data_IF_004769258313
#
_entry.id   IF_004769258313
#
_cell.length_a   1.000
_cell.length_b   1.000
_cell.length_c   1.000
_cell.angle_alpha   90.00
_cell.angle_beta   90.00
_cell.angle_gamma   90.00
#
_symmetry.space_group_name_H-M   'P 1'
#
loop_
_entity.id
_entity.type
_entity.pdbx_description
1 polymer ?
#
# COMPACT_ATOMS: atom_id res chain seq x y z
N UNK A 1 17.60 -16.41 18.33
CA UNK A 1 17.08 -15.31 19.02
C UNK A 1 17.28 -13.77 18.00
N UNK A 2 18.37 -13.92 17.11
CA UNK A 2 18.44 -12.61 16.15
C UNK A 2 17.27 -12.34 15.33
N UNK A 3 16.83 -13.87 14.16
CA UNK A 3 15.86 -13.54 13.31
C UNK A 3 14.20 -13.13 13.98
N UNK A 4 14.06 -13.60 14.91
CA UNK A 4 13.04 -13.36 15.68
C UNK A 4 12.83 -11.99 16.07
N UNK A 5 13.98 -11.12 16.34
CA UNK A 5 14.26 -9.62 16.51
C UNK A 5 14.04 -8.84 15.14
N UNK A 6 14.69 -9.57 14.26
CA UNK A 6 14.84 -8.70 12.80
C UNK A 6 13.53 -8.93 12.43
N UNK A 7 12.49 -10.00 12.65
CA UNK A 7 11.43 -10.09 11.98
C UNK A 7 10.02 -8.64 13.00
N UNK A 8 10.67 -8.45 14.31
CA UNK A 8 9.80 -7.58 14.40
C UNK A 8 10.47 -6.13 14.49
N UNK A 9 11.37 -5.98 13.68
CA UNK A 9 12.04 -4.97 13.26
C UNK A 9 11.50 -4.65 11.83
N UNK A 10 11.59 -5.53 11.49
CA UNK A 10 10.54 -5.23 10.24
C UNK A 10 9.05 -5.17 10.31
N UNK A 11 8.48 -5.85 11.10
CA UNK A 11 7.21 -4.92 11.38
C UNK A 11 6.73 -3.67 11.63
N UNK A 12 7.68 -2.99 12.55
CA UNK A 12 7.94 -2.00 12.77
C UNK A 12 8.13 -0.91 11.95
N UNK A 13 9.13 -1.36 11.22
CA UNK A 13 9.21 -0.14 9.92
C UNK A 13 8.21 -0.31 8.64
N UNK A 14 7.48 -1.43 8.60
CA UNK A 14 6.46 -1.71 7.73
C UNK A 14 5.15 -1.39 8.57
N UNK A 15 5.00 -0.83 9.72
CA UNK A 15 3.99 -0.54 10.26
C UNK A 15 3.92 1.13 10.05
N UNK A 16 5.32 1.43 10.56
CA UNK A 16 5.62 3.18 10.47
C UNK A 16 5.38 3.33 9.11
N UNK A 17 6.04 2.89 7.63
CA UNK A 17 5.85 3.62 6.49
C UNK A 17 4.48 3.44 5.86
N UNK A 18 3.87 2.19 6.21
CA UNK A 18 2.57 1.70 5.64
C UNK A 18 1.75 2.69 6.01
N UNK A 19 1.55 2.83 7.73
CA UNK A 19 0.60 3.68 8.34
C UNK A 19 0.52 5.05 7.35
N UNK A 20 1.97 5.62 7.46
CA UNK A 20 2.46 6.88 7.21
C UNK A 20 2.18 6.83 5.48
N UNK A 21 2.28 6.42 4.79
CA UNK A 21 1.83 6.04 3.43
C UNK A 21 0.57 6.34 3.38
N UNK A 22 -0.22 5.53 4.17
CA UNK A 22 -1.65 5.26 3.94
C UNK A 22 -2.51 6.87 3.74
N UNK A 23 -1.85 7.64 5.23
CA UNK A 23 -2.27 8.51 5.84
C UNK A 23 -1.93 9.82 4.75
N UNK A 24 -1.16 9.82 4.21
CA UNK A 24 -0.30 10.76 3.09
C UNK A 24 -1.45 10.78 1.69
N UNK A 25 -1.55 9.64 1.30
CA UNK A 25 -2.40 9.02 0.52
C UNK A 25 -3.96 9.04 0.53
N UNK A 26 -4.11 9.45 1.84
CA UNK A 26 -5.86 9.33 2.21
C UNK A 26 -6.11 11.05 2.51
N UNK A 27 -5.02 12.02 3.03
CA UNK A 27 -4.87 13.44 3.16
C UNK A 27 -4.75 13.76 1.68
N UNK A 28 -4.12 13.45 0.65
CA UNK A 28 -3.75 14.28 -0.37
C UNK A 28 -4.98 14.10 -1.68
N UNK A 29 -5.78 12.80 -1.45
CA UNK A 29 -7.26 12.70 -2.14
C UNK A 29 -8.57 13.78 -1.37
N UNK A 30 -8.04 14.14 0.01
CA UNK A 30 -8.97 14.77 0.57
C UNK A 30 -8.54 16.04 0.11
N UNK A 31 -7.08 16.47 0.27
CA UNK A 31 -6.96 17.58 -0.64
C UNK A 31 -7.63 18.19 -2.32
N UNK A 32 -7.51 17.31 -2.74
CA UNK A 32 -8.08 16.91 -4.47
C UNK A 32 -9.24 17.31 -4.28
N UNK A 33 -10.16 16.89 -3.78
CA UNK A 33 -11.30 16.54 -3.53
C UNK A 33 -12.12 17.82 -2.98
N UNK A 34 -11.42 18.18 -2.03
CA UNK A 34 -11.76 19.57 -1.27
C UNK A 34 -11.40 21.27 -2.29
N UNK A 35 -10.43 20.50 -3.24
CA UNK A 35 -10.28 21.92 -4.47
C UNK A 35 -11.63 21.95 -5.34
N UNK A 36 -12.26 20.75 -5.83
CA UNK A 36 -13.34 20.69 -6.62
C UNK A 36 -14.75 21.66 -5.96
N UNK A 37 -14.84 21.45 -4.50
CA UNK A 37 -15.15 22.04 -3.92
C UNK A 37 -15.67 23.83 -4.30
N UNK A 38 -17.09 24.16 -3.99
CA UNK A 38 -17.58 25.80 -4.26
C UNK A 38 -15.94 26.35 -3.21
N UNK A 39 -15.87 27.75 -4.32
CA UNK A 39 -14.91 28.57 -3.95
C UNK A 39 -15.77 29.40 -2.44
N UNK A 40 -14.97 29.16 -1.55
CA UNK A 40 -15.36 30.24 -0.39
C UNK A 40 -14.50 29.98 0.63
N UNK A 41 -13.79 31.50 -0.10
CA UNK A 41 -12.34 31.78 0.46
C UNK A 41 -11.92 32.21 2.10
N UNK A 42 -11.15 31.76 2.82
CA UNK A 42 -11.45 31.74 4.09
C UNK A 42 -9.42 31.94 4.41
N UNK A 43 -9.41 32.37 5.69
CA UNK A 43 -7.99 33.14 6.18
C UNK A 43 -7.43 32.62 7.35
N UNK A 44 -6.63 31.79 7.23
CA UNK A 44 -5.80 31.40 8.23
C UNK A 44 -4.86 32.52 8.78
N UNK A 45 -4.68 32.62 10.36
CA UNK A 45 -4.03 33.67 10.91
C UNK A 45 -4.14 34.83 10.34
N UNK A 46 -5.32 35.14 9.71
CA UNK A 46 -5.17 36.63 8.75
C UNK A 46 -3.85 36.71 7.77
N UNK A 47 -3.14 35.55 7.56
CA UNK A 47 -2.06 36.07 6.66
C UNK A 47 -2.11 34.72 5.28
N UNK A 48 -2.65 33.52 5.28
CA UNK A 48 -2.69 32.75 4.86
C UNK A 48 -4.18 32.40 4.00
N UNK A 49 -4.49 32.74 3.15
CA UNK A 49 -5.76 32.44 2.10
C UNK A 49 -5.62 31.16 1.23
N UNK A 50 -7.29 30.42 1.80
CA UNK A 50 -7.25 29.15 1.39
C UNK A 50 -8.90 29.20 1.05
N UNK A 51 -8.86 28.49 -0.26
CA UNK A 51 -10.25 28.54 -1.25
C UNK A 51 -11.38 27.91 -0.61
N UNK A 52 -11.24 27.30 0.40
CA UNK A 52 -12.42 27.16 1.39
C UNK A 52 -12.11 26.58 2.43
N UNK A 53 -12.78 26.32 3.30
CA UNK A 53 -12.43 25.38 4.56
C UNK A 53 -11.97 24.18 4.73
N UNK A 54 -12.03 23.10 3.52
CA UNK A 54 -11.78 21.95 3.34
C UNK A 54 -10.41 21.71 3.15
N UNK A 55 -10.11 22.67 2.00
CA UNK A 55 -8.47 22.79 2.00
C UNK A 55 -7.71 23.21 3.17
N UNK A 56 -8.02 24.42 3.24
CA UNK A 56 -7.69 24.45 4.48
C UNK A 56 -7.23 23.69 6.04
N UNK A 57 -8.12 23.23 6.09
CA UNK A 57 -8.16 21.80 6.94
C UNK A 57 -7.49 20.68 6.53
N UNK A 58 -7.66 20.21 5.43
CA UNK A 58 -6.61 19.28 4.65
C UNK A 58 -5.13 19.68 4.97
N UNK A 59 -4.89 21.20 4.13
CA UNK A 59 -3.45 21.78 4.81
C UNK A 59 -2.65 21.11 5.83
N UNK A 60 -3.74 21.67 6.94
CA UNK A 60 -3.41 21.53 8.74
C UNK A 60 -2.53 20.28 9.18
N UNK A 61 -3.76 19.44 8.42
CA UNK A 61 -4.11 17.81 8.09
C UNK A 61 -1.95 17.75 7.92
N UNK A 62 -1.77 18.12 6.59
CA UNK A 62 -0.65 17.83 6.07
C UNK A 62 0.60 18.33 7.03
N UNK A 63 0.34 19.36 7.53
CA UNK A 63 1.57 20.03 8.66
C UNK A 63 1.71 18.88 9.58
N UNK A 64 0.62 18.30 10.33
CA UNK A 64 0.32 17.77 11.40
C UNK A 64 1.05 15.83 11.18
N UNK A 65 1.30 15.82 9.52
CA UNK A 65 1.39 14.42 9.32
C UNK A 65 2.75 14.64 8.77
N UNK A 66 3.16 15.83 8.21
CA UNK A 66 4.65 16.00 7.89
C UNK A 66 5.16 15.77 9.05
N UNK A 67 5.07 16.10 10.59
CA UNK A 67 5.57 16.55 11.67
C UNK A 67 5.86 15.02 12.56
N UNK A 68 5.46 14.15 11.61
CA UNK A 68 5.12 12.77 12.33
C UNK A 68 6.13 11.59 11.15
N UNK A 69 5.56 12.00 9.98
CA UNK A 69 6.23 11.45 8.77
C UNK A 69 7.17 12.30 8.14
N UNK A 70 8.32 12.75 8.27
CA UNK A 70 8.77 14.07 7.69
C UNK A 70 9.21 12.93 6.53
N UNK A 71 9.73 11.91 5.96
CA UNK A 71 10.26 12.00 4.88
C UNK A 71 9.31 11.75 3.65
N UNK A 72 7.89 12.20 4.25
CA UNK A 72 7.05 12.21 3.21
C UNK A 72 7.23 13.90 2.31
N UNK A 73 7.98 15.16 2.75
CA UNK A 73 8.03 16.14 2.22
C UNK A 73 9.14 15.62 0.88
N UNK A 74 9.51 14.78 0.43
CA UNK A 74 10.80 14.89 -0.18
C UNK A 74 9.41 13.79 -1.38
N UNK A 75 9.18 13.05 -1.16
CA UNK A 75 8.16 11.69 -1.80
C UNK A 75 7.19 12.41 -2.62
N UNK A 76 7.76 12.18 -3.68
CA UNK A 76 6.48 12.04 -5.27
C UNK A 76 4.66 10.99 -4.27
N UNK A 77 3.87 11.43 -4.59
CA UNK A 77 2.69 10.96 -3.97
C UNK A 77 3.02 9.31 -5.18
N UNK A 78 3.84 8.61 -5.56
CA UNK A 78 3.44 7.55 -6.41
C UNK A 78 4.43 6.61 -5.65
N UNK A 79 5.52 7.49 -5.12
CA UNK A 79 6.36 6.88 -3.83
C UNK A 79 5.52 6.23 -3.08
N UNK A 80 4.54 7.11 -2.44
CA UNK A 80 3.80 6.99 -1.38
C UNK A 80 3.07 5.61 -1.68
N UNK A 81 2.23 5.35 -2.52
CA UNK A 81 1.64 4.02 -3.24
C UNK A 81 2.59 3.04 -3.22
N UNK A 82 3.77 3.52 -3.72
CA UNK A 82 4.91 2.27 -3.61
C UNK A 82 5.03 1.72 -2.09
N UNK A 83 5.67 2.57 -1.77
CA UNK A 83 6.15 2.37 -0.17
C UNK A 83 4.79 1.64 0.59
N UNK A 84 4.06 2.16 0.54
CA UNK A 84 2.28 1.91 0.91
C UNK A 84 2.10 0.24 0.67
N UNK A 85 2.17 -0.43 -0.47
CA UNK A 85 1.67 -1.38 -1.16
C UNK A 85 3.33 -2.48 -0.85
N UNK A 86 3.96 -1.52 -0.43
CA UNK A 86 5.25 -3.08 -0.33
C UNK A 86 4.80 -3.27 1.12
N UNK A 87 4.79 -2.09 2.03
CA UNK A 87 4.41 -2.00 3.57
C UNK A 87 3.47 -3.13 3.87
N UNK A 88 2.16 -3.19 3.06
CA UNK A 88 1.03 -4.45 3.63
C UNK A 88 1.25 -5.22 3.06
N UNK A 89 2.03 -5.93 1.78
CA UNK A 89 1.86 -6.62 1.79
C UNK A 89 2.97 -7.48 2.64
N UNK A 90 4.01 -6.68 3.16
CA UNK A 90 4.75 -7.36 4.21
C UNK A 90 4.06 -7.52 5.38
N UNK A 91 3.42 -6.78 5.83
CA UNK A 91 2.40 -7.17 7.36
C UNK A 91 1.29 -8.09 7.14
N UNK A 92 1.07 -8.11 5.42
CA UNK A 92 -0.22 -9.90 5.47
C UNK A 92 0.84 -10.52 5.76
N UNK A 93 2.36 -11.04 5.31
CA UNK A 93 2.76 -12.05 4.87
C UNK A 93 3.25 -12.49 6.34
N UNK A 94 4.02 -11.19 7.14
CA UNK A 94 4.01 -11.11 8.36
C UNK A 94 3.13 -12.09 9.66
N UNK A 95 1.59 -11.49 9.22
CA UNK A 95 0.69 -11.98 10.00
C UNK A 95 0.18 -13.49 9.53
N UNK A 96 0.39 -14.10 8.38
CA UNK A 96 0.86 -15.14 8.13
C UNK A 96 1.52 -16.32 8.84
N UNK A 97 2.95 -15.74 8.47
CA UNK A 97 3.92 -16.62 9.68
C UNK A 97 3.30 -16.60 11.13
N UNK A 98 3.24 -15.70 11.76
CA UNK A 98 2.39 -15.22 13.62
C UNK A 98 1.07 -16.86 13.14
N UNK A 99 -0.40 -16.15 12.10
CA UNK A 99 -1.61 -17.65 12.28
C UNK A 99 -0.59 -18.90 11.90
N UNK A 100 0.32 -18.91 11.19
CA UNK A 100 0.98 -20.27 11.14
C UNK A 100 1.81 -20.88 12.16
N UNK A 101 2.21 -20.12 12.68
CA UNK A 101 3.25 -20.78 13.74
C UNK A 101 1.88 -20.82 14.92
N UNK A 102 0.89 -20.26 15.59
CA UNK A 102 0.32 -20.70 16.39
C UNK A 102 -0.38 -21.55 16.33
N UNK A 103 -1.03 -21.72 14.81
CA UNK A 103 -1.85 -23.10 14.57
C UNK A 103 -0.96 -24.62 14.75
N UNK A 104 0.45 -24.28 14.03
CA UNK A 104 1.61 -25.55 13.92
C UNK A 104 1.53 -25.90 15.54
N UNK A 105 1.79 -24.75 16.03
CA UNK A 105 2.88 -24.98 17.87
C UNK A 105 4.26 -24.74 17.90
N UNK A 106 4.49 -24.53 16.51
CA UNK A 106 6.14 -24.16 16.61
C UNK A 106 6.30 -22.76 17.00
N UNK A 107 7.97 -22.62 17.25
CA UNK A 107 8.60 -21.41 17.34
C UNK A 107 9.10 -20.75 16.41
N UNK A 108 8.39 -19.30 15.84
CA UNK A 108 8.76 -18.34 15.05
C UNK A 108 10.43 -19.05 14.67
N UNK A 109 11.43 -18.98 15.72
CA UNK A 109 12.65 -19.06 15.10
C UNK A 109 12.77 -20.64 14.50
N UNK A 110 11.70 -21.04 14.54
CA UNK A 110 11.98 -22.49 13.29
C UNK A 110 11.19 -22.81 12.13
N UNK A 111 10.80 -21.43 12.04
CA UNK A 111 10.22 -21.15 10.62
C UNK A 111 11.35 -21.43 9.56
N UNK A 112 11.28 -22.25 7.95
CA UNK A 112 12.42 -22.07 7.53
C UNK A 112 12.04 -20.59 6.85
N UNK A 113 13.04 -19.81 6.16
CA UNK A 113 12.83 -18.38 5.52
C UNK A 113 12.36 -17.90 6.19
N UNK A 114 12.04 -17.79 7.06
CA UNK A 114 11.51 -16.93 8.37
C UNK A 114 11.45 -14.94 7.80
N UNK A 115 12.64 -14.89 6.89
CA UNK A 115 13.12 -13.34 6.34
C UNK A 115 12.29 -13.41 4.94
N UNK A 116 12.06 -13.95 4.34
CA UNK A 116 12.24 -14.30 2.99
C UNK A 116 10.68 -14.28 2.59
N UNK A 117 9.88 -14.51 3.57
CA UNK A 117 8.67 -14.33 3.50
C UNK A 117 8.05 -13.00 3.55
N UNK A 118 8.35 -12.40 4.26
CA UNK A 118 7.97 -10.76 4.53
C UNK A 118 8.22 -10.25 3.34
N UNK A 119 9.79 -10.24 2.66
CA UNK A 119 10.18 -9.95 1.59
C UNK A 119 9.57 -10.38 0.34
N UNK A 120 8.77 -11.24 -0.01
CA UNK A 120 7.79 -12.10 -0.86
C UNK A 120 6.36 -11.51 -0.88
N UNK A 121 5.79 -11.06 0.44
CA UNK A 121 4.91 -10.67 1.13
C UNK A 121 4.97 -8.88 0.18
N UNK A 122 5.95 -8.25 0.65
CA UNK A 122 6.32 -7.26 -0.07
C UNK A 122 6.24 -6.97 -1.52
N UNK A 123 6.69 -8.12 -2.56
CA UNK A 123 6.39 -7.99 -3.78
C UNK A 123 5.24 -8.33 -4.15
N UNK A 124 4.61 -8.80 -3.54
CA UNK A 124 2.95 -9.28 -3.71
C UNK A 124 2.46 -7.72 -4.11
N UNK A 125 2.34 -7.06 -2.81
CA UNK A 125 2.33 -5.95 -2.40
C UNK A 125 2.47 -4.55 -3.82
N UNK A 126 3.33 -4.95 -4.07
CA UNK A 126 3.69 -3.82 -5.27
C UNK A 126 3.11 -4.78 -6.67
N UNK A 127 2.98 -5.99 -6.89
CA UNK A 127 2.47 -6.88 -8.05
C UNK A 127 0.61 -6.41 -7.95
N UNK A 128 0.34 -6.24 -6.82
CA UNK A 128 -1.41 -5.78 -6.67
C UNK A 128 -1.20 -4.53 -7.17
N UNK A 129 -0.34 -3.57 -6.59
CA UNK A 129 -0.69 -2.16 -7.18
C UNK A 129 -0.15 -1.64 -8.80
N UNK A 130 0.60 -2.73 -8.86
CA UNK A 130 0.79 -2.98 -10.61
C UNK A 130 -0.34 -3.13 -11.63
N UNK A 131 -0.96 -4.26 -11.03
CA UNK A 131 -2.15 -4.75 -11.60
C UNK A 131 -3.68 -3.93 -11.29
N UNK A 132 -3.43 -3.04 -10.09
CA UNK A 132 -4.40 -2.11 -9.48
C UNK A 132 -4.62 -0.95 -10.66
N UNK A 133 -3.31 -0.75 -11.30
CA UNK A 133 -3.27 0.19 -12.22
C UNK A 133 -3.13 0.23 -13.91
N UNK A 134 -2.99 -1.14 -14.08
CA UNK A 134 -2.77 -1.81 -15.50
C UNK A 134 -3.97 -1.97 -16.05
N UNK A 135 -4.98 -2.48 -15.20
CA UNK A 135 -6.61 -2.81 -15.31
C UNK A 135 -7.71 -2.02 -15.37
N UNK A 136 -7.33 -0.87 -14.84
CA UNK A 136 -8.21 0.30 -15.10
C UNK A 136 -7.42 0.86 -16.67
N UNK A 137 -6.39 1.55 -16.59
CA UNK A 137 -5.41 1.78 -17.42
C UNK A 137 -6.25 1.29 -19.03
N UNK A 138 -6.20 0.02 -18.96
CA UNK A 138 -6.56 -0.97 -20.32
C UNK A 138 -8.13 -1.10 -20.54
N UNK A 139 -8.91 -0.40 -19.56
CA UNK A 139 -10.45 -0.53 -19.88
C UNK A 139 -11.16 0.64 -19.94
N UNK A 140 -10.53 1.84 -19.61
CA UNK A 140 -11.05 3.08 -19.89
C UNK A 140 -10.25 4.47 -20.39
N UNK A 141 -8.91 3.98 -20.86
CA UNK A 141 -8.20 5.23 -21.38
C UNK A 141 -7.40 6.27 -20.52
N UNK A 142 -8.31 6.46 -19.58
CA UNK A 142 -8.80 7.82 -18.36
C UNK A 142 -7.35 7.51 -17.33
N UNK A 143 -6.97 8.31 -16.65
CA UNK A 143 -5.85 8.35 -15.37
C UNK A 143 -7.04 7.81 -13.94
N UNK A 144 -6.83 6.50 -13.42
CA UNK A 144 -8.15 6.46 -13.02
C UNK A 144 -7.34 6.66 -11.51
N UNK A 145 -7.95 7.46 -10.79
CA UNK A 145 -7.41 7.58 -8.63
C UNK A 145 -7.74 6.30 -8.30
N UNK A 146 -6.52 5.47 -8.05
CA UNK A 146 -6.93 4.79 -6.92
C UNK A 146 -7.34 5.21 -5.87
N UNK A 147 -8.02 4.37 -4.71
CA UNK A 147 -8.62 4.12 -3.76
C UNK A 147 -7.49 4.16 -2.83
N UNK A 148 -6.81 4.67 -1.55
CA UNK A 148 -5.66 4.13 -0.91
C UNK A 148 -6.01 2.84 0.22
N UNK A 149 -7.34 3.29 0.54
CA UNK A 149 -8.21 2.17 1.16
C UNK A 149 -8.23 0.48 0.32
N UNK A 150 -8.59 0.55 -0.72
CA UNK A 150 -8.57 -0.58 -1.64
C UNK A 150 -7.32 -1.14 -1.47
N UNK A 151 -6.44 -0.47 -1.98
CA UNK A 151 -4.96 -0.57 -2.36
C UNK A 151 -3.99 -1.71 -1.06
N UNK A 152 -4.47 -0.79 0.73
CA UNK A 152 -4.09 -2.01 1.46
C UNK A 152 -4.55 -2.57 1.73
N UNK A 153 -5.61 -2.73 1.52
CA UNK A 153 -6.68 -4.29 1.40
C UNK A 153 -5.99 -4.89 0.58
N UNK A 154 -6.51 -4.82 -0.13
CA UNK A 154 -5.61 -5.63 -1.69
C UNK A 154 -4.50 -6.26 -1.62
N UNK A 155 -3.24 -5.19 -1.26
CA UNK A 155 -1.73 -5.47 -0.57
C UNK A 155 -1.68 -6.32 0.57
N UNK A 156 -2.75 -6.01 1.32
CA UNK A 156 -2.66 -6.64 2.94
C UNK A 156 -3.04 -8.60 2.99
N UNK A 157 -4.16 -8.77 1.51
CA UNK A 157 -4.78 -9.81 2.05
C UNK A 157 -3.78 -10.99 1.08
N UNK A 158 -3.20 -10.20 -0.61
CA UNK A 158 -1.80 -10.23 -1.25
C UNK A 158 -0.89 -10.98 -0.25
N UNK A 159 -0.39 -10.23 0.52
CA UNK A 159 0.94 -11.35 1.94
C UNK A 159 0.52 -12.19 2.08
N UNK A 160 -0.85 -12.04 3.24
CA UNK A 160 -1.74 -13.25 3.43
C UNK A 160 -1.71 -14.30 2.80
N UNK A 161 -2.38 -14.19 1.69
CA UNK A 161 -2.43 -15.42 0.66
C UNK A 161 -1.05 -15.28 -0.03
N UNK A 162 0.08 -15.43 0.14
CA UNK A 162 1.05 -15.28 -0.76
C UNK A 162 1.17 -16.46 -2.02
N UNK A 163 1.28 -17.64 -1.15
CA UNK A 163 1.34 -19.07 -1.90
C UNK A 163 0.46 -19.04 -3.49
N UNK A 164 -0.94 -18.77 -2.37
CA UNK A 164 -2.50 -19.06 -3.18
C UNK A 164 -2.12 -18.07 -4.86
N UNK A 165 -1.82 -16.84 -4.10
CA UNK A 165 -1.92 -15.75 -5.29
C UNK A 165 -0.65 -15.97 -6.33
N UNK A 166 0.23 -16.38 -5.80
CA UNK A 166 1.92 -16.66 -7.17
C UNK A 166 1.25 -18.10 -8.18
N UNK A 167 0.32 -18.83 -7.19
CA UNK A 167 -0.12 -20.04 -7.88
C UNK A 167 -0.81 -19.45 -8.91
N UNK A 168 -2.09 -18.63 -8.40
CA UNK A 168 -3.10 -17.89 -9.32
C UNK A 168 -2.25 -17.32 -10.76
N UNK A 169 -1.49 -16.63 -9.77
CA UNK A 169 -0.64 -15.84 -11.33
C UNK A 169 -0.34 -16.75 -12.58
N UNK A 170 0.26 -17.76 -11.73
CA UNK A 170 1.16 -18.88 -12.89
C UNK A 170 0.08 -19.74 -13.53
N UNK A 171 -1.22 -19.87 -12.87
CA UNK A 171 -2.19 -20.35 -13.80
C UNK A 171 -2.54 -19.38 -14.95
N UNK A 172 -2.83 -18.03 -14.75
CA UNK A 172 -3.13 -16.98 -15.87
C UNK A 172 -2.28 -16.85 -16.74
N UNK A 173 -0.88 -16.79 -16.02
CA UNK A 173 0.64 -16.75 -17.75
C UNK A 173 0.47 -18.10 -18.31
N UNK A 174 -0.25 -18.98 -17.63
CA UNK A 174 -0.06 -20.47 -18.61
C UNK A 174 -1.32 -19.91 -19.59
N UNK A 175 -2.83 -19.62 -19.15
CA UNK A 175 -3.33 -19.26 -20.19
C UNK A 175 -3.11 -17.81 -21.32
N UNK A 176 -2.69 -17.34 -20.61
CA UNK A 176 -1.97 -16.03 -21.58
C UNK A 176 -1.04 -16.53 -22.66
N UNK A 177 -0.23 -17.36 -22.46
CA UNK A 177 1.02 -17.86 -23.55
C UNK A 177 0.57 -19.18 -23.94
N UNK A 178 -0.10 -19.91 -23.28
CA UNK A 178 -0.21 -21.26 -23.92
C UNK A 178 -1.92 -21.51 -24.84
N UNK A 179 -2.55 -20.23 -24.72
CA UNK A 179 -4.10 -20.34 -25.10
C UNK A 179 -4.17 -19.58 -26.50
N UNK A 180 -2.62 -19.55 -26.89
CA UNK A 180 -2.85 -19.20 -28.80
C UNK A 180 -2.13 -19.81 -29.21
N UNK A 181 -2.14 -21.56 -29.85
CA UNK A 181 -2.04 -22.08 -30.76
C UNK A 181 -3.32 -22.51 -31.70
N UNK A 182 -4.56 -21.91 -31.55
CA UNK A 182 -5.31 -22.33 -32.89
C UNK A 182 -6.44 -21.49 -33.33
N UNK A 183 -5.83 -19.75 -33.74
CA UNK A 183 -6.35 -19.39 -34.56
C UNK A 183 -6.82 -20.05 -36.00
N UNK A 184 -7.41 -20.83 -36.55
CA UNK A 184 -7.50 -21.30 -38.13
C UNK A 184 -7.57 -20.16 -39.03
#
# INVERSE_FOLDING_TARGET
MTKTGTLILFLIIALYFGIGGFIILENDLKYEKAKTLEKKEVYYNNKIKFHNKEVMNAAIQQDRILKIYPYAKQLPSAMSFIITALSFGMIGSIGKIINDSIKKKVRLSETINLLLIPLQGSIIGLIILGISYVIPLLLTSDDVSLKPVTIVFLCLFGGIFYLDFYNWLDEIFKIMIFKNPDVE
#
